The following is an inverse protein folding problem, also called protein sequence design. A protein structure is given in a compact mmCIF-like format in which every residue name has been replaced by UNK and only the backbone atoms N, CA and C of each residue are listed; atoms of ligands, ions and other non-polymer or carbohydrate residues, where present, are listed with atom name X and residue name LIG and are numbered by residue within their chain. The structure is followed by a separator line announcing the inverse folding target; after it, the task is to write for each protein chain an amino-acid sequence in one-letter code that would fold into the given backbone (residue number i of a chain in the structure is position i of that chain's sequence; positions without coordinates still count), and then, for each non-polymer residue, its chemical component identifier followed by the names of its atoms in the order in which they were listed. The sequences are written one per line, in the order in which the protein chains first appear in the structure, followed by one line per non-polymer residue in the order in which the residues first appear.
data_IF_735344061887
#
_entry.id   IF_735344061887
#
_cell.length_a   1.000
_cell.length_b   1.000
_cell.length_c   1.000
_cell.angle_alpha   90.00
_cell.angle_beta   90.00
_cell.angle_gamma   90.00
#
_symmetry.space_group_name_H-M   'P 1'
#
loop_
_entity.id
_entity.type
_entity.pdbx_description
1 polymer ?
#
# COMPACT_ATOMS: atom_id res chain seq x y z
N UNK A 1 54.14 7.53 -38.01
CA UNK A 1 53.06 6.42 -38.94
C UNK A 1 52.99 5.64 -38.24
N UNK A 2 51.51 6.07 -37.71
CA UNK A 2 50.90 4.41 -36.93
C UNK A 2 50.46 3.84 -37.88
N UNK A 3 50.71 2.68 -38.55
CA UNK A 3 50.17 1.95 -39.28
C UNK A 3 48.61 1.52 -38.85
N UNK A 4 48.00 0.97 -40.42
CA UNK A 4 46.82 1.33 -40.43
C UNK A 4 46.33 0.05 -39.18
N UNK A 5 45.75 0.29 -38.23
CA UNK A 5 44.97 -1.18 -37.73
C UNK A 5 45.23 -2.93 -38.33
N UNK A 6 45.63 -4.08 -37.89
CA UNK A 6 45.44 -4.62 -38.49
C UNK A 6 43.64 -5.48 -38.05
N UNK A 7 43.64 -6.48 -39.08
CA UNK A 7 42.04 -7.54 -38.58
C UNK A 7 42.07 -7.43 -37.10
N UNK A 8 43.42 -8.33 -36.82
CA UNK A 8 43.43 -8.86 -35.54
C UNK A 8 43.49 -7.90 -34.69
N UNK A 9 43.93 -6.82 -34.81
CA UNK A 9 44.19 -5.31 -33.60
C UNK A 9 42.41 -4.85 -33.70
N UNK A 10 41.61 -5.11 -34.85
CA UNK A 10 40.37 -4.90 -34.92
C UNK A 10 39.38 -5.99 -33.86
N UNK A 11 39.82 -6.75 -34.10
CA UNK A 11 39.14 -8.29 -33.26
C UNK A 11 39.60 -7.91 -31.76
N UNK A 12 40.31 -7.66 -31.62
CA UNK A 12 40.98 -8.02 -30.16
C UNK A 12 40.21 -6.31 -29.62
N UNK A 13 40.06 -5.44 -30.28
CA UNK A 13 39.73 -4.58 -29.40
C UNK A 13 38.11 -4.40 -29.36
N UNK A 14 37.57 -5.24 -30.20
CA UNK A 14 36.12 -5.80 -30.13
C UNK A 14 36.06 -6.15 -28.90
N UNK A 15 37.09 -7.16 -28.27
CA UNK A 15 36.71 -8.49 -27.36
C UNK A 15 37.01 -7.56 -26.10
N UNK A 16 38.22 -6.62 -26.27
CA UNK A 16 37.79 -6.11 -25.15
C UNK A 16 36.88 -5.39 -24.95
N UNK A 17 36.28 -4.46 -25.57
CA UNK A 17 35.29 -3.56 -25.31
C UNK A 17 34.27 -4.61 -24.99
N UNK A 18 33.14 -5.83 -25.71
CA UNK A 18 32.45 -6.59 -24.98
C UNK A 18 33.06 -7.03 -23.40
N UNK A 19 33.99 -7.54 -23.84
CA UNK A 19 34.44 -7.94 -22.19
C UNK A 19 34.51 -6.91 -21.07
N UNK A 20 34.85 -5.48 -21.24
CA UNK A 20 34.82 -3.79 -20.37
C UNK A 20 33.33 -3.74 -20.28
N UNK A 21 32.79 -3.78 -21.26
CA UNK A 21 30.81 -3.16 -21.48
C UNK A 21 29.83 -4.12 -20.89
N UNK A 22 30.54 -5.41 -21.10
CA UNK A 22 29.30 -6.20 -21.09
C UNK A 22 29.05 -6.58 -19.41
N UNK A 23 30.03 -6.50 -18.62
CA UNK A 23 29.49 -5.87 -16.74
C UNK A 23 28.51 -4.73 -16.19
N UNK A 24 28.98 -3.61 -17.00
CA UNK A 24 28.38 -2.67 -17.12
C UNK A 24 26.63 -2.40 -17.72
N UNK A 25 26.78 -3.09 -18.75
CA UNK A 25 25.05 -3.61 -19.45
C UNK A 25 24.90 -4.14 -18.87
N UNK A 26 24.92 -5.57 -17.81
CA UNK A 26 24.44 -6.02 -16.83
C UNK A 26 23.80 -5.53 -15.50
N UNK A 27 24.94 -4.91 -15.15
CA UNK A 27 24.29 -3.79 -14.08
C UNK A 27 23.00 -2.58 -14.50
N UNK A 28 23.03 -2.01 -16.05
CA UNK A 28 22.04 -1.26 -16.05
C UNK A 28 20.80 -1.49 -16.20
N UNK A 29 21.07 -3.05 -16.91
CA UNK A 29 19.55 -3.78 -16.85
C UNK A 29 19.27 -4.58 -15.29
N UNK A 30 20.22 -4.50 -14.35
CA UNK A 30 19.57 -5.34 -13.15
C UNK A 30 18.97 -3.58 -12.44
N UNK A 31 19.98 -2.80 -12.75
CA UNK A 31 19.27 -1.46 -11.95
C UNK A 31 17.54 -1.19 -12.75
N UNK A 32 18.03 -0.86 -13.62
CA UNK A 32 16.34 -1.05 -14.24
C UNK A 32 15.60 -1.64 -13.73
N UNK A 33 15.30 -3.06 -13.69
CA UNK A 33 14.90 -4.01 -13.43
C UNK A 33 14.38 -4.05 -12.12
N UNK A 34 15.40 -3.47 -11.07
CA UNK A 34 15.35 -3.42 -9.60
C UNK A 34 14.58 -2.37 -9.18
N UNK A 35 14.58 -1.14 -10.20
CA UNK A 35 13.93 0.22 -9.91
C UNK A 35 12.59 -0.12 -10.39
N UNK A 36 12.14 -0.88 -11.35
CA UNK A 36 10.60 -1.11 -11.38
C UNK A 36 10.27 -2.21 -10.87
N UNK A 37 11.04 -2.76 -10.08
CA UNK A 37 10.05 -3.72 -9.11
C UNK A 37 9.92 -2.97 -7.56
N UNK A 38 10.83 -2.15 -7.43
CA UNK A 38 10.78 -1.25 -6.53
C UNK A 38 9.26 0.03 -6.89
N UNK A 39 9.38 0.41 -7.80
CA UNK A 39 8.19 1.38 -8.48
C UNK A 39 6.98 0.54 -7.98
N UNK A 40 6.85 -0.82 -8.07
CA UNK A 40 5.38 -1.91 -7.99
C UNK A 40 5.25 -1.92 -6.96
N UNK A 41 6.35 -2.18 -5.67
CA UNK A 41 5.91 -2.54 -4.40
C UNK A 41 5.94 -1.31 -4.02
N UNK A 42 6.42 0.08 -4.33
CA UNK A 42 6.23 0.43 -3.29
C UNK A 42 4.32 1.68 -3.66
N UNK A 43 4.00 1.30 -4.78
CA UNK A 43 2.79 2.12 -5.29
C UNK A 43 1.72 0.69 -4.65
N UNK A 44 1.94 -0.17 -4.52
CA UNK A 44 1.15 -0.74 -4.06
C UNK A 44 0.75 -0.91 -2.11
N UNK A 45 2.28 -0.43 -1.84
CA UNK A 45 2.57 -0.31 -0.51
C UNK A 45 1.70 0.93 -0.01
N UNK A 46 2.02 2.45 -0.66
CA UNK A 46 1.31 3.17 -0.57
C UNK A 46 0.39 3.69 -0.46
N UNK A 47 -0.58 2.79 -1.14
CA UNK A 47 -2.26 3.12 -1.23
C UNK A 47 -2.42 2.71 0.12
N UNK A 48 -4.11 3.15 0.70
CA UNK A 48 -4.69 3.32 1.39
C UNK A 48 -5.48 1.81 1.61
N UNK A 49 -6.19 2.41 0.15
CA UNK A 49 -7.36 0.98 0.10
C UNK A 49 -6.23 -0.31 -1.33
N UNK A 50 -5.64 -1.04 -0.89
CA UNK A 50 -5.25 -1.42 -1.53
C UNK A 50 -5.82 -2.27 -2.84
N UNK A 51 -7.32 -2.95 -1.82
CA UNK A 51 -8.54 -3.31 -2.39
C UNK A 51 -9.34 -3.08 -2.53
N UNK A 52 -10.05 -2.91 -3.92
CA UNK A 52 -11.08 -2.48 -4.51
C UNK A 52 -12.28 -3.61 -4.89
N UNK A 53 -12.93 -3.51 -3.98
CA UNK A 53 -13.93 -4.90 -4.70
C UNK A 53 -15.39 -4.27 -4.38
N UNK A 54 -15.78 -4.65 -5.48
CA UNK A 54 -16.92 -3.88 -6.08
C UNK A 54 -18.47 -5.61 -6.18
N UNK A 55 -18.50 -5.57 -4.95
CA UNK A 55 -19.52 -6.27 -4.23
C UNK A 55 -21.17 -6.37 -4.71
N UNK A 56 -21.24 -6.20 -5.91
CA UNK A 56 -22.26 -5.61 -6.61
C UNK A 56 -22.70 -7.05 -7.34
N UNK A 57 -21.88 -8.05 -7.22
CA UNK A 57 -22.04 -9.17 -8.09
C UNK A 57 -22.91 -10.13 -7.31
N UNK A 58 -22.84 -10.23 -6.27
CA UNK A 58 -23.29 -11.41 -5.23
C UNK A 58 -25.31 -10.83 -4.86
N UNK A 59 -25.67 -9.95 -5.37
CA UNK A 59 -26.78 -9.38 -5.06
C UNK A 59 -27.94 -9.85 -5.72
N UNK A 60 -28.24 -11.36 -6.05
CA UNK A 60 -29.06 -11.82 -6.36
C UNK A 60 -30.10 -12.73 -5.52
N UNK A 61 -29.49 -13.21 -4.36
CA UNK A 61 -30.23 -14.58 -3.96
C UNK A 61 -30.47 -14.93 -2.39
N UNK A 62 -30.81 -13.87 -1.62
CA UNK A 62 -30.89 -13.80 -0.20
C UNK A 62 -31.77 -12.26 0.12
N UNK A 63 -32.36 -13.01 1.27
CA UNK A 63 -33.49 -11.69 1.96
C UNK A 63 -32.83 -10.13 2.96
N UNK A 64 -33.02 -9.60 2.83
CA UNK A 64 -32.74 -8.28 3.00
C UNK A 64 -32.06 -8.04 4.17
N UNK A 65 -32.26 -8.22 5.60
CA UNK A 65 -31.63 -8.03 6.60
C UNK A 65 -30.26 -9.26 6.44
N UNK A 66 -30.36 -10.65 6.28
CA UNK A 66 -29.09 -11.50 6.27
C UNK A 66 -28.41 -11.15 5.51
N UNK A 67 -28.89 -10.24 3.98
CA UNK A 67 -27.97 -9.91 2.82
C UNK A 67 -27.16 -9.05 3.40
N UNK A 68 -27.51 -8.17 4.28
CA UNK A 68 -26.82 -7.10 5.04
C UNK A 68 -25.96 -7.46 6.04
N UNK A 69 -25.93 -8.23 6.38
CA UNK A 69 -24.82 -9.10 7.39
C UNK A 69 -24.26 -9.47 6.85
N UNK A 70 -24.61 -11.00 5.84
CA UNK A 70 -23.23 -11.67 4.99
C UNK A 70 -22.04 -11.12 4.56
N UNK A 71 -23.23 -9.62 3.51
CA UNK A 71 -22.39 -8.76 2.94
C UNK A 71 -21.74 -8.27 3.57
N UNK A 72 -21.87 -7.82 4.51
CA UNK A 72 -20.89 -6.69 5.50
C UNK A 72 -19.98 -7.42 6.66
N UNK A 73 -20.23 -8.93 6.61
CA UNK A 73 -19.58 -9.85 7.21
C UNK A 73 -18.44 -10.26 6.01
N UNK A 74 -18.88 -10.50 5.19
CA UNK A 74 -18.05 -11.08 3.92
C UNK A 74 -16.58 -10.38 3.34
N UNK A 75 -17.38 -8.89 3.28
CA UNK A 75 -16.17 -7.21 3.19
C UNK A 75 -15.68 -7.63 4.46
N UNK A 76 -15.65 -7.69 5.77
CA UNK A 76 -15.00 -7.38 6.85
C UNK A 76 -14.15 -8.46 6.85
N UNK A 77 -14.29 -9.46 6.27
CA UNK A 77 -13.17 -10.92 6.52
C UNK A 77 -12.13 -10.71 5.52
N UNK A 78 -12.51 -10.35 4.11
CA UNK A 78 -11.56 -10.29 3.01
C UNK A 78 -10.89 -9.29 3.30
N UNK A 79 -11.37 -8.05 4.08
CA UNK A 79 -10.76 -7.15 4.13
C UNK A 79 -9.87 -6.98 5.53
N UNK A 80 -10.24 -7.63 6.10
CA UNK A 80 -9.23 -7.45 7.85
C UNK A 80 -8.00 -9.18 7.44
N UNK A 81 -8.19 -10.04 6.46
CA UNK A 81 -7.24 -10.96 6.19
C UNK A 81 -6.63 -10.41 4.59
N UNK A 82 -7.21 -10.37 4.26
CA UNK A 82 -6.73 -9.83 2.90
C UNK A 82 -5.50 -9.07 2.67
N UNK A 83 -5.95 -8.12 3.15
CA UNK A 83 -4.65 -6.66 3.39
C UNK A 83 -3.34 -7.19 4.54
N UNK A 84 -3.96 -7.42 5.62
CA UNK A 84 -2.52 -7.94 6.55
C UNK A 84 -1.47 -8.92 6.11
N UNK A 85 -2.20 -10.18 4.98
CA UNK A 85 -1.28 -10.93 4.27
C UNK A 85 -0.39 -10.47 3.29
N UNK A 86 -1.26 -9.23 2.34
CA UNK A 86 -0.58 -8.89 1.37
C UNK A 86 0.38 -7.34 2.42
N UNK A 87 -0.04 -7.03 3.31
CA UNK A 87 1.33 -6.01 3.74
C UNK A 87 2.19 -6.98 4.48
N UNK A 88 1.98 -8.27 4.74
CA UNK A 88 3.10 -9.22 5.04
C UNK A 88 4.04 -9.58 4.18
N UNK A 89 3.46 -10.08 3.16
CA UNK A 89 4.40 -10.44 2.05
C UNK A 89 4.94 -9.61 1.72
N UNK A 90 4.75 -8.01 1.42
CA UNK A 90 5.43 -6.88 1.54
C UNK A 90 6.32 -6.64 2.16
N UNK A 91 6.01 -6.96 3.34
CA UNK A 91 7.03 -6.79 4.44
C UNK A 91 8.53 -7.97 4.15
N UNK A 92 8.09 -9.16 3.75
CA UNK A 92 8.91 -10.20 4.00
C UNK A 92 9.31 -9.80 2.74
N UNK A 93 9.59 -9.10 1.92
CA UNK A 93 10.28 -8.50 0.18
C UNK A 93 11.30 -7.38 1.18
N UNK A 94 10.54 -6.22 2.07
CA UNK A 94 11.32 -5.08 2.55
C UNK A 94 12.53 -5.90 3.44
N UNK A 95 12.40 -7.32 4.35
CA UNK A 95 13.10 -7.71 5.47
C UNK A 95 14.16 -8.69 4.74
N UNK A 96 14.00 -9.11 3.60
CA UNK A 96 15.19 -9.60 2.78
C UNK A 96 15.77 -9.05 2.04
N UNK A 97 15.01 -7.97 1.64
CA UNK A 97 16.13 -6.60 0.84
C UNK A 97 17.24 -6.21 1.90
N UNK A 98 17.19 -5.75 3.63
CA UNK A 98 17.51 -5.35 4.67
C UNK A 98 18.53 -6.88 4.92
N UNK A 99 18.01 -7.93 4.67
CA UNK A 99 18.95 -9.07 5.25
C UNK A 99 20.15 -9.43 4.29
N UNK A 100 19.53 -9.00 2.78
CA UNK A 100 20.90 -8.91 2.29
C UNK A 100 22.07 -7.80 2.20
N UNK A 101 21.29 -7.07 2.85
CA UNK A 101 22.60 -5.82 3.17
C UNK A 101 23.11 -5.34 4.52
N UNK A 102 22.52 -6.05 5.19
CA UNK A 102 22.92 -6.00 6.71
C UNK A 102 24.37 -6.74 6.89
N UNK A 103 25.11 -6.18 7.50
CA UNK A 103 26.53 -7.03 7.74
C UNK A 103 25.64 -7.68 8.90
N UNK A 104 25.80 -8.79 9.34
CA UNK A 104 25.56 -9.65 10.51
C UNK A 104 24.10 -10.46 10.85
N UNK A 105 24.27 -11.47 11.16
CA UNK A 105 23.04 -12.76 11.71
C UNK A 105 21.88 -12.28 12.13
N UNK A 106 21.68 -11.18 12.57
CA UNK A 106 20.76 -10.47 13.45
C UNK A 106 19.35 -10.50 12.55
N UNK A 107 18.58 -11.35 11.90
CA UNK A 107 17.78 -11.70 11.35
C UNK A 107 16.40 -11.06 11.71
N UNK A 108 16.04 -11.23 13.04
CA UNK A 108 15.24 -10.89 13.70
C UNK A 108 14.80 -9.37 13.61
N UNK A 109 15.93 -8.87 13.95
CA UNK A 109 15.99 -7.20 13.96
C UNK A 109 16.00 -6.60 12.44
N UNK A 110 16.36 -7.26 11.32
CA UNK A 110 15.85 -6.66 10.53
C UNK A 110 14.31 -7.12 9.70
N UNK A 111 13.83 -8.25 10.52
CA UNK A 111 12.21 -8.20 10.05
C UNK A 111 11.56 -7.25 11.07
N UNK A 112 11.64 -6.99 11.79
CA UNK A 112 11.57 -5.67 12.75
C UNK A 112 11.70 -4.42 12.38
N UNK A 113 12.77 -4.31 11.93
CA UNK A 113 12.80 -2.79 10.70
C UNK A 113 12.23 -2.53 9.77
N UNK A 114 12.17 -3.64 8.76
CA UNK A 114 11.02 -4.08 8.05
C UNK A 114 9.95 -3.37 8.32
N UNK A 115 9.28 -4.21 9.42
CA UNK A 115 7.77 -4.14 9.94
C UNK A 115 7.64 -2.28 10.52
N UNK A 116 8.70 -1.64 11.43
CA UNK A 116 8.20 -0.59 11.31
C UNK A 116 8.42 0.10 10.38
N UNK A 117 9.24 0.23 9.33
CA UNK A 117 8.86 1.41 7.97
C UNK A 117 7.87 0.54 7.34
N UNK A 118 7.30 -0.71 7.01
CA UNK A 118 5.82 -0.65 6.36
C UNK A 118 4.78 -0.23 7.94
N UNK A 119 5.01 -0.51 8.41
CA UNK A 119 3.98 0.28 9.41
C UNK A 119 4.13 1.62 9.74
N UNK A 120 5.24 2.21 9.15
CA UNK A 120 4.78 4.14 9.11
C UNK A 120 4.29 4.39 8.04
N UNK A 121 4.48 3.45 7.11
CA UNK A 121 4.02 3.99 5.60
C UNK A 121 2.82 3.39 5.65
N UNK A 122 2.08 2.38 6.83
CA UNK A 122 0.82 2.53 6.53
C UNK A 122 -0.05 3.74 6.94
N UNK A 123 0.78 4.09 8.28
CA UNK A 123 -0.17 5.05 9.26
C UNK A 123 -0.03 6.33 7.98
N UNK A 124 1.16 7.20 7.07
CA UNK A 124 1.20 7.70 6.49
C UNK A 124 -0.23 7.74 5.40
N UNK A 125 -0.27 6.30 4.85
CA UNK A 125 -1.07 6.19 3.72
C UNK A 125 -2.75 6.79 4.16
N UNK A 126 -2.69 6.83 5.67
CA UNK A 126 -4.14 7.21 5.92
C UNK A 126 -3.78 8.78 5.89
N UNK A 127 -3.03 9.34 5.93
CA UNK A 127 -2.85 11.06 5.86
C UNK A 127 -2.73 11.34 4.78
N UNK A 128 -1.91 11.02 3.81
CA UNK A 128 -1.58 11.46 2.19
C UNK A 128 -0.57 10.20 2.11
N UNK A 129 -1.41 9.72 0.73
CA UNK A 129 -0.43 8.73 0.15
C UNK A 129 0.92 9.14 -0.92
N UNK A 130 1.29 10.34 -1.13
CA UNK A 130 2.31 10.74 -1.72
C UNK A 130 3.67 10.60 -0.66
N UNK A 131 2.96 11.35 0.67
CA UNK A 131 3.76 11.16 1.54
C UNK A 131 4.19 9.61 1.82
N UNK A 132 3.36 8.61 2.46
CA UNK A 132 3.71 7.27 2.04
C UNK A 132 4.11 6.97 0.85
N UNK A 133 4.07 6.98 -0.24
CA UNK A 133 4.90 6.60 -1.37
C UNK A 133 6.15 6.94 -1.05
N UNK A 134 6.63 8.31 -1.01
CA UNK A 134 8.00 9.02 -0.88
C UNK A 134 8.98 7.68 0.34
N UNK A 135 8.18 7.93 1.39
CA UNK A 135 8.64 6.92 2.37
C UNK A 135 8.76 5.38 2.35
N UNK A 136 7.92 4.55 1.27
CA UNK A 136 8.41 3.41 1.16
C UNK A 136 9.07 2.94 0.01
N UNK A 137 9.39 4.36 -0.61
CA UNK A 137 10.72 3.98 -1.87
C UNK A 137 12.13 4.41 -1.20
N UNK A 138 12.64 5.28 -0.37
CA UNK A 138 13.30 5.53 0.58
C UNK A 138 14.20 4.29 0.53
N UNK A 139 13.81 3.41 1.55
CA UNK A 139 14.52 1.92 2.25
C UNK A 139 15.45 1.31 0.28
N UNK A 140 14.35 0.78 0.20
CA UNK A 140 14.91 0.26 -1.15
C UNK A 140 15.57 0.73 -2.25
N UNK A 141 15.74 2.23 -2.25
CA UNK A 141 16.69 2.84 -2.67
C UNK A 141 17.52 3.09 -2.60
N UNK A 142 17.51 3.06 -0.96
CA UNK A 142 19.14 3.29 -0.30
C UNK A 142 19.57 1.97 -0.18
N UNK A 143 19.40 0.88 -0.30
CA UNK A 143 19.73 -0.51 -0.42
C UNK A 143 20.11 -0.41 -1.57
N UNK A 144 20.11 -0.06 -2.69
CA UNK A 144 20.27 0.32 -4.30
C UNK A 144 21.61 0.77 -4.15
N UNK A 145 21.40 2.00 -3.67
CA UNK A 145 22.62 3.10 -3.53
C UNK A 145 23.76 2.42 -2.74
N UNK A 146 23.65 2.01 -1.48
CA UNK A 146 24.58 0.82 -0.88
C UNK A 146 25.21 0.21 -1.22
N UNK A 147 24.71 -0.69 -2.34
CA UNK A 147 24.83 -2.19 -2.91
C UNK A 147 25.77 -1.61 -4.10
N UNK A 148 25.04 -0.55 -4.80
CA UNK A 148 26.05 -0.03 -6.35
C UNK A 148 27.57 0.68 -5.68
N UNK A 149 27.46 0.80 -3.94
CA UNK A 149 28.90 1.63 -3.64
C UNK A 149 29.57 1.05 -3.41
N UNK A 150 29.46 0.17 -2.13
CA UNK A 150 29.92 -1.26 -1.24
C UNK A 150 30.61 -2.08 -2.38
N UNK A 151 31.59 -2.76 -2.36
CA UNK A 151 31.55 -3.97 -2.59
C UNK A 151 31.21 -5.38 -1.96
N UNK A 152 30.02 -5.13 -1.60
CA UNK A 152 29.12 -5.94 -0.89
C UNK A 152 28.75 -7.12 -1.99
N UNK A 153 29.10 -8.58 -2.55
CA UNK A 153 29.08 -9.26 -3.13
C UNK A 153 27.96 -9.98 -2.39
N UNK A 154 26.87 -10.03 -2.44
CA UNK A 154 25.43 -10.76 -1.79
C UNK A 154 25.86 -12.71 -2.26
N UNK A 155 26.86 -13.01 -0.92
CA UNK A 155 26.84 -14.28 -1.15
C UNK A 155 25.89 -15.37 -0.93
N UNK A 156 26.07 -16.33 -1.82
CA UNK A 156 24.60 -17.36 -1.71
C UNK A 156 24.68 -18.14 -0.31
N UNK A 157 25.80 -18.01 0.15
CA UNK A 157 25.66 -18.31 1.63
C UNK A 157 24.96 -17.70 2.42
N UNK A 158 24.29 -16.36 2.07
CA UNK A 158 23.49 -15.52 2.97
C UNK A 158 21.88 -16.13 2.74
N UNK A 159 22.10 -16.13 1.66
CA UNK A 159 20.83 -17.33 1.21
C UNK A 159 20.67 -18.44 2.18
N UNK A 160 21.61 -19.47 1.92
CA UNK A 160 21.68 -20.59 2.77
C UNK A 160 21.04 -20.56 4.65
N UNK A 161 21.67 -19.57 4.47
CA UNK A 161 20.93 -19.30 6.02
C UNK A 161 19.96 -18.85 6.42
N UNK A 162 19.59 -18.05 5.75
CA UNK A 162 17.90 -17.36 5.72
C UNK A 162 17.36 -18.18 5.57
N UNK A 163 17.41 -19.76 4.77
CA UNK A 163 16.42 -20.83 4.89
C UNK A 163 16.73 -21.80 5.90
N UNK A 164 17.72 -21.79 6.36
CA UNK A 164 18.33 -22.42 7.58
C UNK A 164 17.38 -22.03 8.72
N UNK A 165 17.53 -20.66 8.98
CA UNK A 165 16.71 -19.90 9.92
C UNK A 165 15.00 -19.45 9.95
N UNK A 166 14.67 -20.10 8.75
CA UNK A 166 12.99 -19.95 8.16
C UNK A 166 12.29 -20.20 9.78
N UNK A 167 13.05 -20.79 10.85
CA UNK A 167 11.54 -21.16 11.90
C UNK A 167 11.64 -19.58 12.77
N UNK A 168 12.88 -19.34 12.92
CA UNK A 168 12.99 -17.89 13.36
C UNK A 168 12.17 -16.37 13.03
N UNK A 169 12.48 -16.67 11.49
CA UNK A 169 11.88 -15.25 10.63
C UNK A 169 10.28 -15.79 10.34
N UNK A 170 9.82 -17.27 10.45
CA UNK A 170 8.92 -17.40 10.41
C UNK A 170 7.83 -16.25 11.88
N UNK A 171 8.43 -17.07 12.90
CA UNK A 171 7.92 -16.36 13.97
C UNK A 171 7.89 -14.69 14.08
N UNK A 172 8.99 -14.07 13.79
CA UNK A 172 9.07 -12.93 13.58
C UNK A 172 7.95 -12.13 12.68
N UNK A 173 8.00 -13.09 11.74
CA UNK A 173 7.30 -12.72 10.47
C UNK A 173 5.41 -12.45 10.89
N UNK A 174 5.34 -14.00 11.54
CA UNK A 174 3.51 -13.79 12.72
C UNK A 174 3.60 -12.81 13.21
N UNK A 175 4.33 -12.47 13.94
CA UNK A 175 4.11 -11.18 14.94
C UNK A 175 4.27 -9.93 14.20
N UNK A 176 4.74 -9.54 13.39
CA UNK A 176 5.00 -8.60 12.76
C UNK A 176 3.41 -8.43 11.41
N UNK A 177 3.03 -9.84 11.31
CA UNK A 177 2.19 -9.59 10.54
C UNK A 177 0.49 -9.17 11.56
N UNK A 178 0.42 -9.85 12.73
CA UNK A 178 -0.27 -9.64 13.92
C UNK A 178 -0.44 -8.26 14.01
N UNK A 179 1.00 -7.50 13.89
CA UNK A 179 1.16 -6.26 14.27
C UNK A 179 0.72 -5.37 13.63
N UNK A 180 0.60 -5.69 12.56
CA UNK A 180 0.50 -4.74 10.89
C UNK A 180 -1.03 -5.13 10.77
N UNK A 181 -1.41 -6.07 11.30
CA UNK A 181 -3.02 -6.11 11.38
C UNK A 181 -3.67 -5.66 12.18
N UNK A 182 -3.40 -5.61 13.53
CA UNK A 182 -3.97 -4.72 14.22
C UNK A 182 -3.82 -3.26 14.24
N UNK A 183 -2.69 -2.41 13.66
CA UNK A 183 -2.59 -1.39 13.11
C UNK A 183 -3.18 -1.29 11.61
N UNK A 184 -3.28 -1.68 10.82
CA UNK A 184 -4.31 -1.44 9.64
C UNK A 184 -5.87 -1.54 10.25
N UNK A 185 -6.39 -2.55 11.14
CA UNK A 185 -7.78 -2.63 11.69
C UNK A 185 -8.00 -1.26 12.17
N UNK A 186 -7.23 -0.80 13.35
CA UNK A 186 -7.17 0.70 13.96
C UNK A 186 -7.56 1.32 13.29
N UNK A 187 -6.34 1.85 12.10
CA UNK A 187 -6.68 3.06 11.39
C UNK A 187 -7.54 3.05 10.82
N UNK A 188 -8.26 2.07 10.06
CA UNK A 188 -9.62 1.69 9.34
C UNK A 188 -10.78 2.11 10.49
N UNK A 189 -10.88 1.76 11.32
CA UNK A 189 -11.74 1.99 12.06
C UNK A 189 -11.53 3.61 12.58
N UNK A 190 -10.57 4.49 12.93
CA UNK A 190 -10.22 6.01 12.94
C UNK A 190 -10.97 6.67 11.64
N UNK A 191 -10.32 5.68 10.48
CA UNK A 191 -10.87 6.75 8.98
C UNK A 191 -12.05 6.69 9.36
N UNK A 192 -12.94 5.48 9.37
CA UNK A 192 -14.45 5.00 9.17
C UNK A 192 -15.04 6.14 10.21
N UNK A 193 -14.74 6.18 11.02
CA UNK A 193 -15.38 7.32 12.58
C UNK A 193 -15.18 8.68 11.94
N UNK A 194 -14.06 8.93 11.54
CA UNK A 194 -13.91 10.85 11.17
C UNK A 194 -14.69 10.99 9.60
N UNK A 195 -14.52 10.46 8.89
CA UNK A 195 -15.74 10.04 7.90
C UNK A 195 -17.20 9.99 8.00
N UNK A 196 -17.46 9.53 9.22
CA UNK A 196 -18.77 9.64 9.54
C UNK A 196 -19.37 10.79 10.22
N UNK A 197 -18.34 11.37 11.38
CA UNK A 197 -18.72 12.50 12.08
C UNK A 197 -18.59 13.39 11.09
N UNK A 198 -17.41 13.59 9.76
CA UNK A 198 -17.98 15.15 8.56
C UNK A 198 -19.03 14.91 7.88
N UNK A 199 -19.19 13.17 7.95
CA UNK A 199 -21.07 13.68 7.09
C UNK A 199 -21.73 13.84 7.55
N UNK A 200 -21.98 13.40 9.11
CA UNK A 200 -23.19 14.09 10.03
C UNK A 200 -23.13 15.43 9.66
N UNK A 201 -21.90 16.13 10.51
CA UNK A 201 -21.57 17.32 10.05
C UNK A 201 -21.77 18.55 8.38
N UNK A 202 -21.57 17.74 7.44
CA UNK A 202 -22.48 17.89 5.90
C UNK A 202 -23.85 18.01 5.44
N UNK A 203 -24.51 17.07 6.43
CA UNK A 203 -25.79 16.56 6.64
C UNK A 203 -26.22 18.20 7.61
N UNK A 204 -25.98 17.74 8.69
CA UNK A 204 -26.67 18.95 9.30
C UNK A 204 -26.68 20.63 8.70
N UNK A 205 -25.29 20.71 8.18
CA UNK A 205 -25.03 22.10 7.78
C UNK A 205 -26.47 22.44 6.44
N UNK A 206 -26.63 21.30 5.63
CA UNK A 206 -27.71 20.82 4.60
C UNK A 206 -29.22 21.01 5.05
N UNK A 207 -29.58 20.22 6.39
CA UNK A 207 -30.67 20.61 7.08
C UNK A 207 -30.62 21.89 7.91
N UNK A 208 -29.55 22.68 7.89
CA UNK A 208 -30.03 24.40 9.00
C UNK A 208 -30.11 25.49 7.64
N UNK A 209 -29.75 24.72 6.55
CA UNK A 209 -29.96 25.49 5.05
C UNK A 209 -31.22 25.40 4.50
N UNK A 210 -31.65 24.42 4.61
CA UNK A 210 -33.32 23.83 3.97
C UNK A 210 -34.42 24.69 5.07
N UNK A 211 -34.13 24.13 6.51
CA UNK A 211 -34.87 25.18 7.52
C UNK A 211 -35.11 26.65 7.21
N UNK A 212 -33.52 27.16 7.06
CA UNK A 212 -33.52 29.05 6.50
C UNK A 212 -35.07 29.13 5.69
N UNK A 213 -34.55 27.99 4.22
CA UNK A 213 -35.02 28.50 3.30
C UNK A 213 -36.54 28.15 3.15
N UNK A 214 -37.07 27.27 4.12
CA UNK A 214 -38.68 26.57 3.76
C UNK A 214 -39.13 27.13 5.21
N UNK A 215 -38.59 27.38 6.29
CA UNK A 215 -39.11 28.19 7.61
C UNK A 215 -39.70 27.15 8.18
N UNK A 216 -39.13 25.62 7.85
CA UNK A 216 -39.87 24.55 8.61
C UNK A 216 -38.58 23.91 9.68
N UNK A 217 -38.91 23.04 10.38
CA UNK A 217 -38.22 22.73 11.38
C UNK A 217 -36.84 21.56 11.11
N UNK A 218 -35.75 21.37 11.58
CA UNK A 218 -35.05 20.95 11.12
C UNK A 218 -35.40 18.66 11.30
N UNK A 219 -36.43 18.76 12.33
CA UNK A 219 -37.06 17.24 12.34
C UNK A 219 -37.92 17.52 11.53
N UNK A 220 -38.68 18.09 11.03
CA UNK A 220 -39.71 17.28 9.51
C UNK A 220 -39.10 17.59 8.17
N UNK A 221 -38.01 17.99 7.99
CA UNK A 221 -37.37 18.15 6.74
C UNK A 221 -36.56 16.47 6.85
N UNK A 222 -36.11 16.45 8.00
CA UNK A 222 -35.35 15.25 8.03
C UNK A 222 -36.30 14.07 8.11
N UNK A 223 -37.78 13.90 8.76
CA UNK A 223 -38.28 12.69 8.40
C UNK A 223 -39.01 12.36 7.03
N UNK A 224 -38.97 13.76 6.46
CA UNK A 224 -39.65 13.84 4.95
C UNK A 224 -38.54 12.95 4.31
N UNK A 225 -37.39 13.16 4.81
CA UNK A 225 -35.85 12.95 3.81
C UNK A 225 -35.75 10.89 4.09
N UNK A 226 -36.31 11.15 5.43
CA UNK A 226 -36.32 9.08 5.21
C UNK A 226 -37.44 8.30 5.40
N UNK A 227 -38.18 9.20 4.79
CA UNK A 227 -39.83 8.98 4.63
C UNK A 227 -39.82 8.48 2.80
N UNK A 228 -39.53 9.41 1.95
CA UNK A 228 -39.94 9.61 0.35
C UNK A 228 -38.78 9.36 -0.08
N UNK A 229 -37.66 9.34 0.37
CA UNK A 229 -36.17 9.28 -0.03
C UNK A 229 -36.01 10.54 -1.15
N UNK A 230 -36.57 11.43 -1.18
CA UNK A 230 -36.80 13.09 -2.14
C UNK A 230 -37.91 13.67 -1.71
N UNK A 231 -37.08 14.61 -1.43
CA UNK A 231 -37.52 16.03 -0.59
C UNK A 231 -38.51 16.82 -2.09
N UNK A 232 -39.97 16.43 -1.34
CA UNK A 232 -40.99 17.59 -1.61
C UNK A 232 -41.04 18.72 -1.37
N UNK A 233 -40.84 19.64 -2.32
CA UNK A 233 -40.60 21.40 -1.88
C UNK A 233 -42.25 21.60 -2.42
N UNK A 234 -43.13 21.57 -1.69
CA UNK A 234 -44.85 22.01 -2.32
C UNK A 234 -44.74 23.20 -1.57
N UNK A 235 -44.73 23.43 -0.14
CA UNK A 235 -44.95 24.31 0.64
C UNK A 235 -44.50 25.50 0.54
N UNK A 236 -44.48 26.57 -0.44
CA UNK A 236 -44.08 28.07 -0.18
C UNK A 236 -44.73 28.85 -1.25
N UNK A 237 -45.87 28.87 -1.78
CA UNK A 237 -46.86 29.43 -2.62
C UNK A 237 -48.14 29.96 -2.14
N UNK A 238 -48.35 28.90 -0.71
CA UNK A 238 -50.06 29.39 -0.21
C UNK A 238 -49.79 30.47 0.71
N UNK A 239 -48.84 31.21 0.94
CA UNK A 239 -49.15 32.46 1.85
C UNK A 239 -49.84 33.83 1.09
N UNK A 240 -50.72 34.21 0.23
CA UNK A 240 -51.32 35.17 -0.05
C UNK A 240 -52.38 34.97 -1.42
N UNK A 241 -53.63 34.90 -0.67
CA UNK A 241 -54.82 35.37 -1.64
C UNK A 241 -56.01 34.97 -0.68
#
# INVERSE_FOLDING_TARGET
MEFPPTPDDISNLVDDFIAESFPTLMAIIAIAAYSGFVFMFYRLLAKRDILNLDLSKYDQTMGGKIRAFFRTAVWLIQYALAIPILIGFWTVVMAVILTLLADGDDHARNALLATAVVGSVRILSYWTEDLSRDVAKMLPFAVLGVFLVSSISVEFSEFEELIENRNELARSYLNSLILLSILETVLRIFHGLKELIISQRRVNKKLKKMAKETGRSKSDIREDMLDEGILNKSTGEDVNE
#
